data_IF_306081852799
#
_entry.id   IF_306081852799
#
_cell.length_a   1.000
_cell.length_b   1.000
_cell.length_c   1.000
_cell.angle_alpha   90.00
_cell.angle_beta   90.00
_cell.angle_gamma   90.00
#
_symmetry.space_group_name_H-M   'P 1'
#
loop_
_entity.id
_entity.type
_entity.pdbx_description
1 polymer ?
#
# COMPACT_ATOMS: atom_id res chain seq x y z
N UNK A 1 4.60 -8.31 10.89
CA UNK A 1 4.75 -7.68 9.85
C UNK A 1 5.28 -6.59 9.96
N UNK A 2 6.46 -6.50 8.87
CA UNK A 2 6.67 -5.16 9.03
C UNK A 2 6.32 -3.98 8.02
N UNK A 3 6.56 -2.76 8.59
CA UNK A 3 6.23 -1.42 8.28
C UNK A 3 6.32 -1.27 6.71
N UNK A 4 5.75 -0.17 5.73
CA UNK A 4 6.06 -0.35 4.77
C UNK A 4 7.00 1.29 4.71
N UNK A 5 8.31 1.53 3.52
CA UNK A 5 8.35 2.89 3.49
C UNK A 5 7.19 3.12 2.82
N UNK A 6 7.31 4.92 2.66
CA UNK A 6 6.67 5.56 2.11
C UNK A 6 6.33 5.46 0.31
N UNK A 7 7.54 4.95 -0.32
CA UNK A 7 7.15 4.34 -1.80
C UNK A 7 6.01 2.84 -1.82
N UNK A 8 6.53 2.25 -0.70
CA UNK A 8 5.60 1.03 -0.40
C UNK A 8 4.32 1.13 -0.05
N UNK A 9 4.05 1.96 0.49
CA UNK A 9 2.43 2.72 1.00
C UNK A 9 1.86 2.98 -0.12
N UNK A 10 2.49 3.84 -1.21
CA UNK A 10 1.45 4.59 -2.12
C UNK A 10 1.24 3.39 -3.07
N UNK A 11 2.16 2.17 -3.34
CA UNK A 11 2.18 1.54 -4.01
C UNK A 11 1.11 0.64 -3.80
N UNK A 12 1.06 0.41 -2.03
CA UNK A 12 -0.49 -0.23 -1.64
C UNK A 12 -1.92 0.00 -2.03
N UNK A 13 -1.70 1.33 -1.54
CA UNK A 13 -2.64 2.24 -2.01
C UNK A 13 -3.41 2.03 -3.22
N UNK A 14 -2.81 2.08 -4.09
CA UNK A 14 -3.29 1.90 -5.73
C UNK A 14 -3.68 0.57 -5.56
N UNK A 15 -3.11 -0.41 -5.48
CA UNK A 15 -3.11 -1.63 -5.25
C UNK A 15 -4.51 -1.90 -4.50
N UNK A 16 -4.51 -1.49 -3.23
CA UNK A 16 -5.97 -1.20 -2.67
C UNK A 16 -7.09 -0.98 -3.51
N UNK A 17 -6.62 0.32 -3.83
CA UNK A 17 -7.98 0.97 -4.92
C UNK A 17 -7.93 -0.07 -5.89
N UNK A 18 -6.94 -0.35 -6.82
CA UNK A 18 -7.46 -1.40 -7.72
C UNK A 18 -8.11 -2.55 -7.69
N UNK A 19 -7.72 -3.38 -6.51
CA UNK A 19 -7.85 -4.55 -6.10
C UNK A 19 -6.96 -5.96 -6.42
N UNK A 20 -7.10 -5.80 -7.88
CA UNK A 20 -5.47 -6.53 -8.54
C UNK A 20 -5.29 -5.78 -9.64
N UNK A 21 -3.97 -5.51 -9.74
CA UNK A 21 -3.07 -4.88 -10.97
C UNK A 21 -1.85 -5.83 -11.34
N UNK A 22 -2.13 -5.39 -12.81
CA UNK A 22 -0.22 -5.37 -13.31
C UNK A 22 0.49 -4.46 -13.14
N UNK A 23 1.83 -4.69 -13.02
CA UNK A 23 2.68 -3.40 -12.77
C UNK A 23 2.25 -2.19 -13.74
N UNK A 24 2.09 -2.57 -15.07
CA UNK A 24 1.64 -1.35 -16.02
C UNK A 24 0.52 -0.80 -15.27
N UNK A 25 -0.39 -1.16 -14.87
CA UNK A 25 -1.61 -0.75 -14.12
C UNK A 25 -1.49 0.26 -12.94
N UNK A 26 -0.43 -0.47 -12.23
CA UNK A 26 -0.10 0.46 -11.23
C UNK A 26 0.41 1.32 -11.68
N UNK A 27 1.52 1.58 -12.62
CA UNK A 27 2.36 2.24 -13.23
C UNK A 27 1.24 3.37 -13.75
N UNK A 28 0.26 3.38 -14.73
CA UNK A 28 -0.68 4.33 -15.04
C UNK A 28 -1.38 4.94 -14.01
N UNK A 29 -1.62 4.37 -12.93
CA UNK A 29 -2.09 4.98 -11.42
C UNK A 29 -1.18 6.43 -11.23
N UNK A 30 0.59 6.23 -11.58
CA UNK A 30 1.32 7.42 -10.63
C UNK A 30 1.43 8.06 -12.06
N UNK A 31 0.74 9.60 -11.73
CA UNK A 31 0.89 10.53 -12.88
C UNK A 31 1.92 11.68 -12.21
N UNK A 32 2.74 11.84 -11.41
CA UNK A 32 3.72 12.50 -10.77
C UNK A 32 5.10 11.78 -10.09
N UNK A 33 6.28 11.85 -11.00
CA UNK A 33 7.26 11.09 -10.33
C UNK A 33 7.42 10.13 -10.79
N UNK A 34 6.63 9.27 -11.55
CA UNK A 34 6.30 8.06 -11.94
C UNK A 34 7.97 7.12 -11.84
N UNK A 35 7.62 5.88 -11.31
CA UNK A 35 9.03 5.33 -11.62
C UNK A 35 9.22 4.36 -12.86
N UNK A 36 10.71 4.13 -13.38
CA UNK A 36 10.76 3.25 -14.22
C UNK A 36 10.00 1.92 -13.62
N UNK A 37 9.27 1.58 -14.63
CA UNK A 37 8.93 -0.36 -14.59
C UNK A 37 9.48 -0.79 -13.49
N UNK A 38 11.04 -1.07 -14.06
CA UNK A 38 11.74 -1.68 -13.21
C UNK A 38 12.27 -1.95 -11.32
N UNK A 39 12.31 -0.45 -11.62
CA UNK A 39 11.70 0.69 -9.80
C UNK A 39 10.54 -0.09 -9.80
N UNK A 40 9.38 0.07 -10.25
CA UNK A 40 8.62 -0.29 -9.87
C UNK A 40 8.10 -2.12 -9.27
N UNK A 41 8.48 -3.00 -10.16
CA UNK A 41 8.36 -4.23 -10.45
C UNK A 41 9.41 -4.33 -9.06
N UNK A 42 10.47 -3.87 -8.63
CA UNK A 42 11.31 -4.47 -7.14
C UNK A 42 10.39 -3.77 -6.24
N UNK A 43 10.02 -2.72 -5.77
CA UNK A 43 8.93 -2.69 -5.04
C UNK A 43 7.75 -3.37 -4.79
N UNK A 44 6.90 -3.62 -6.27
CA UNK A 44 5.75 -4.77 -6.03
C UNK A 44 6.30 -6.07 -5.27
N UNK A 45 7.95 -6.78 -5.42
CA UNK A 45 8.23 -7.65 -5.43
C UNK A 45 8.78 -7.44 -3.79
N UNK A 46 9.10 -6.64 -3.25
CA UNK A 46 9.43 -6.32 -1.99
C UNK A 46 8.09 -6.66 -0.89
N UNK A 47 7.31 -6.04 -1.43
CA UNK A 47 5.97 -5.96 -0.92
C UNK A 47 5.51 -7.85 -0.17
N UNK A 48 5.38 -8.17 -1.84
CA UNK A 48 5.09 -9.76 -2.03
C UNK A 48 6.14 -10.38 -0.31
N UNK A 49 7.16 -10.01 -0.49
CA UNK A 49 8.19 -10.59 0.78
C UNK A 49 7.87 -10.52 1.43
N UNK A 50 7.41 -9.35 1.61
CA UNK A 50 6.95 -9.05 3.13
C UNK A 50 5.67 -9.66 3.24
N UNK A 51 4.92 -10.46 2.77
CA UNK A 51 3.84 -10.67 2.89
C UNK A 51 2.57 -9.86 2.34
N UNK A 52 2.65 -8.40 2.26
CA UNK A 52 1.92 -7.60 1.92
C UNK A 52 0.59 -7.99 0.68
N UNK A 53 1.08 -8.65 -0.73
CA UNK A 53 0.62 -9.25 -1.48
C UNK A 53 0.81 -10.55 -2.31
N UNK A 54 0.18 -10.75 -3.05
CA UNK A 54 0.33 -12.15 -3.59
C UNK A 54 0.06 -12.10 -5.14
N UNK A 55 0.51 -12.70 -6.28
CA UNK A 55 0.27 -12.84 -7.75
C UNK A 55 0.35 -14.11 -8.12
N UNK A 56 -0.77 -13.53 -9.15
CA UNK A 56 -1.28 -14.69 -9.72
C UNK A 56 -0.79 -14.92 -12.02
N UNK A 57 0.42 -15.52 -11.91
CA UNK A 57 0.92 -15.36 -13.46
C UNK A 57 0.01 -15.69 -14.74
N UNK A 58 0.36 -15.11 -15.31
CA UNK A 58 -0.43 -14.70 -17.04
C UNK A 58 0.48 -14.77 -17.93
N UNK A 59 1.33 -15.96 -18.44
CA UNK A 59 2.24 -15.38 -19.45
C UNK A 59 3.53 -15.22 -18.32
N UNK A 60 4.21 -14.29 -18.94
CA UNK A 60 5.71 -13.92 -18.62
C UNK A 60 5.11 -12.60 -17.50
N UNK A 61 3.74 -12.32 -17.34
CA UNK A 61 3.28 -11.34 -16.41
C UNK A 61 2.57 -11.80 -15.14
N UNK A 62 2.79 -10.94 -13.97
CA UNK A 62 2.12 -10.65 -12.92
C UNK A 62 1.32 -9.89 -12.27
N UNK A 63 -0.12 -10.67 -12.14
CA UNK A 63 -1.22 -10.02 -11.87
C UNK A 63 -0.94 -9.68 -10.06
N UNK A 64 -0.74 -8.53 -9.37
CA UNK A 64 -0.39 -8.63 -8.04
C UNK A 64 -1.78 -8.25 -7.21
N UNK A 65 -2.20 -8.74 -6.28
CA UNK A 65 -3.26 -8.18 -5.45
C UNK A 65 -3.35 -7.81 -3.95
N UNK A 66 -3.80 -7.48 -3.22
CA UNK A 66 -3.29 -7.34 -1.49
C UNK A 66 -3.93 -8.69 -0.86
N UNK A 67 -2.95 -9.14 0.30
CA UNK A 67 -3.78 -10.16 1.06
C UNK A 67 -3.70 -9.64 2.02
N UNK A 68 -3.00 -8.61 2.36
CA UNK A 68 -3.19 -7.74 3.65
C UNK A 68 -4.42 -6.70 3.56
N UNK A 69 -5.71 -6.11 3.92
CA UNK A 69 -6.95 -5.76 4.01
C UNK A 69 -6.12 -4.40 4.68
N UNK A 70 -6.78 -3.20 3.91
CA UNK A 70 -6.53 -1.71 4.27
C UNK A 70 -6.94 -1.67 5.74
N UNK A 71 -7.82 -2.06 6.24
CA UNK A 71 -8.29 -2.47 7.51
C UNK A 71 -7.17 -2.52 8.21
N UNK A 72 -7.16 -3.61 7.71
CA UNK A 72 -5.86 -4.68 9.08
C UNK A 72 -4.61 -3.59 8.90
N UNK A 73 -3.93 -2.71 7.91
CA UNK A 73 -2.87 -2.30 7.78
C UNK A 73 -3.37 -1.29 8.61
N UNK A 74 -4.50 -0.33 8.29
CA UNK A 74 -4.59 0.89 9.27
C UNK A 74 -4.35 0.79 10.79
N UNK A 75 -5.19 -0.77 11.08
CA UNK A 75 -5.48 -0.87 12.58
C UNK A 75 -3.81 -0.93 13.24
N UNK A 76 -2.54 -1.83 12.38
CA UNK A 76 -1.49 -1.67 13.02
C UNK A 76 -1.08 -0.81 12.81
N UNK A 77 -0.85 0.05 11.71
CA UNK A 77 0.03 1.17 11.56
C UNK A 77 -0.74 2.58 11.68
N UNK A 78 -1.69 2.71 11.08
CA UNK A 78 -1.87 3.63 10.59
C UNK A 78 -2.98 4.48 12.30
N UNK A 79 -3.75 3.77 12.51
CA UNK A 79 -4.97 4.05 13.56
C UNK A 79 -3.88 3.80 14.59
N UNK A 80 -3.10 3.37 14.81
CA UNK A 80 -2.08 3.65 16.46
C UNK A 80 -1.32 4.90 15.79
N UNK A 81 -0.37 5.42 14.81
CA UNK A 81 -0.30 6.78 15.21
C UNK A 81 -1.08 7.69 15.20
N UNK A 82 -2.20 7.53 14.86
CA UNK A 82 -3.83 8.58 14.93
C UNK A 82 -4.05 8.17 16.30
N UNK A 83 -4.22 7.41 16.87
CA UNK A 83 -4.44 7.11 18.46
C UNK A 83 -3.50 8.22 19.55
N UNK A 84 -2.23 7.98 18.75
CA UNK A 84 -0.97 8.22 19.28
C UNK A 84 -0.73 9.83 19.55
N UNK A 85 -1.06 9.96 17.96
CA UNK A 85 -0.62 11.32 17.58
C UNK A 85 -1.95 12.28 17.91
N UNK A 86 -3.28 11.74 17.98
CA UNK A 86 -4.45 12.86 18.23
C UNK A 86 -4.91 12.72 19.94
N UNK A 87 -4.57 11.65 20.27
CA UNK A 87 -5.32 10.99 22.02
C UNK A 87 -5.17 12.34 22.67
N UNK A 88 -4.12 13.43 23.00
CA UNK A 88 -4.34 13.85 23.36
C UNK A 88 -5.25 15.08 22.48
N UNK A 89 -5.16 15.41 21.32
CA UNK A 89 -5.87 16.52 20.83
C UNK A 89 -6.89 15.73 19.55
N UNK A 90 -7.08 14.22 19.53
CA UNK A 90 -8.02 14.10 18.64
C UNK A 90 -9.61 14.29 19.10
N UNK A 91 -9.58 13.34 20.38
CA UNK A 91 -10.94 13.99 20.84
C UNK A 91 -11.20 15.60 20.87
N UNK A 92 -10.75 16.67 20.51
CA UNK A 92 -11.05 18.06 20.38
C UNK A 92 -11.08 18.00 19.19
N UNK A 93 -10.99 17.13 17.84
CA UNK A 93 -10.85 17.12 16.54
C UNK A 93 -11.99 16.86 16.36
N UNK A 94 -12.29 15.50 16.17
CA UNK A 94 -13.13 14.97 16.40
C UNK A 94 -14.10 14.95 17.10
N UNK A 95 -14.12 15.22 17.62
CA UNK A 95 -14.64 14.78 17.70
C UNK A 95 -14.89 15.90 17.88
N UNK A 96 -14.10 16.33 17.35
CA UNK A 96 -13.72 17.08 17.76
C UNK A 96 -13.92 17.16 17.73
N UNK A 97 -13.72 16.17 18.05
CA UNK A 97 -13.58 16.09 18.48
C UNK A 97 -13.41 16.39 17.86
#
# INVERSE_FOLDING_TARGET
MQKLTNKEEEIMQILWKLKKAFVKEVMAEITEDQPHYNTLSTIVRNLEEKGYVAHNAYGNTHQYYPIVPIEDYRKRFVSTAIDTYFNSSYKNMVLKE
#
